data_IF_178915717212
#
_entry.id   IF_178915717212
#
_cell.length_a   1.000
_cell.length_b   1.000
_cell.length_c   1.000
_cell.angle_alpha   90.00
_cell.angle_beta   90.00
_cell.angle_gamma   90.00
#
_symmetry.space_group_name_H-M   'P 1'
#
loop_
_entity.id
_entity.type
_entity.pdbx_description
1 polymer ?
#
# COMPACT_ATOMS: atom_id res chain seq x y z
N UNK A 1 10.19 -11.72 7.92
CA UNK A 1 10.51 -10.30 7.57
C UNK A 1 9.85 -9.08 8.71
N UNK A 2 10.66 -7.97 8.70
CA UNK A 2 10.62 -7.04 9.52
C UNK A 2 10.95 -5.19 8.94
N UNK A 3 9.93 -4.73 9.46
CA UNK A 3 9.78 -3.23 9.50
C UNK A 3 10.21 -2.44 10.40
N UNK A 4 11.39 -1.68 10.70
CA UNK A 4 11.87 -1.04 12.21
C UNK A 4 11.83 0.53 11.18
N UNK A 5 11.08 1.45 11.90
CA UNK A 5 10.64 2.82 11.76
C UNK A 5 11.11 3.59 12.80
N UNK A 6 12.27 4.54 12.81
CA UNK A 6 12.16 5.59 13.94
C UNK A 6 12.67 6.57 13.29
N UNK A 7 11.54 7.68 12.85
CA UNK A 7 11.67 8.67 12.41
C UNK A 7 11.01 10.31 13.06
N UNK A 8 11.50 11.54 12.57
CA UNK A 8 11.33 12.16 12.84
C UNK A 8 10.75 13.58 11.40
N UNK A 9 9.46 14.39 11.74
CA UNK A 9 9.35 14.99 10.74
C UNK A 9 8.39 16.25 11.37
N UNK A 10 9.09 17.38 10.57
CA UNK A 10 8.65 18.96 11.09
C UNK A 10 7.76 19.04 9.49
N UNK A 11 6.54 19.18 10.21
CA UNK A 11 5.61 19.95 9.56
C UNK A 11 4.94 21.53 9.73
N UNK A 12 5.24 22.19 9.71
CA UNK A 12 5.24 23.86 9.96
C UNK A 12 5.08 23.56 11.57
N UNK A 13 4.01 23.92 11.98
CA UNK A 13 3.60 23.85 13.80
C UNK A 13 3.56 21.97 14.17
N UNK A 14 3.30 21.16 13.39
CA UNK A 14 3.58 19.62 13.98
C UNK A 14 4.25 19.02 13.40
N UNK A 15 5.16 18.81 15.11
CA UNK A 15 5.78 17.52 14.68
C UNK A 15 5.85 16.40 14.91
N UNK A 16 6.12 15.62 13.59
CA UNK A 16 5.93 14.54 13.94
C UNK A 16 6.97 13.07 14.78
N UNK A 17 6.76 12.31 15.25
CA UNK A 17 7.57 11.66 16.06
C UNK A 17 7.61 10.11 15.85
N UNK A 18 7.88 8.96 15.37
CA UNK A 18 6.92 7.56 15.10
C UNK A 18 7.96 7.12 15.74
N UNK A 19 8.19 5.58 15.99
CA UNK A 19 9.16 5.09 16.61
C UNK A 19 8.02 3.38 16.57
N UNK A 20 8.55 2.48 15.74
CA UNK A 20 7.62 1.13 15.90
C UNK A 20 8.43 0.02 14.98
N UNK A 21 8.09 -1.30 15.26
CA UNK A 21 8.80 -2.07 14.73
C UNK A 21 7.84 -2.74 14.60
N UNK A 22 7.41 -3.88 13.32
CA UNK A 22 6.75 -4.93 13.37
C UNK A 22 7.56 -5.95 12.23
N UNK A 23 6.77 -7.30 12.48
CA UNK A 23 7.70 -8.58 11.51
C UNK A 23 6.44 -9.15 10.55
N UNK A 24 6.03 -9.88 10.52
CA UNK A 24 5.42 -10.59 8.98
C UNK A 24 4.18 -10.67 10.03
N UNK A 25 3.21 -9.52 9.87
CA UNK A 25 2.17 -9.60 10.74
C UNK A 25 0.99 -8.16 9.98
N UNK A 26 -0.10 -7.96 10.13
CA UNK A 26 -0.72 -6.87 10.07
C UNK A 26 -1.05 -5.87 11.70
N UNK A 27 -0.19 -4.72 11.67
CA UNK A 27 0.04 -3.90 12.33
C UNK A 27 -0.88 -2.54 11.91
N UNK A 28 -1.47 -2.34 12.67
CA UNK A 28 -2.47 -0.97 12.36
C UNK A 28 -1.83 0.05 13.20
N UNK A 29 -1.88 1.48 12.81
CA UNK A 29 -1.83 2.58 12.75
C UNK A 29 -3.26 3.17 13.22
N UNK A 30 -3.06 3.35 14.19
CA UNK A 30 -5.08 3.93 15.01
C UNK A 30 -4.97 4.76 15.56
N UNK A 31 -5.51 6.16 14.94
CA UNK A 31 -5.64 7.64 15.47
C UNK A 31 -6.80 8.89 14.84
N UNK A 32 -6.77 9.31 15.59
CA UNK A 32 -7.68 10.91 14.97
C UNK A 32 -7.04 11.03 13.64
N UNK A 33 -7.78 11.81 13.01
CA UNK A 33 -7.97 12.58 11.43
C UNK A 33 -6.71 13.80 12.03
N UNK A 34 -5.70 14.00 10.91
CA UNK A 34 -4.63 14.83 11.03
C UNK A 34 -3.40 14.82 12.10
N UNK A 35 -3.17 13.57 12.86
CA UNK A 35 -2.25 13.09 13.72
C UNK A 35 -1.10 12.64 12.94
N UNK A 36 -0.75 12.49 11.97
CA UNK A 36 0.45 12.42 10.43
C UNK A 36 0.35 10.40 10.55
N UNK A 37 -0.55 9.86 10.41
CA UNK A 37 -0.41 8.05 10.10
C UNK A 37 -0.30 7.97 8.64
N UNK A 38 -1.02 9.27 7.79
CA UNK A 38 -0.55 8.73 6.29
C UNK A 38 0.64 9.49 6.00
N UNK A 39 1.34 10.96 6.73
CA UNK A 39 2.16 11.63 6.76
C UNK A 39 3.76 10.04 6.97
N UNK A 40 3.23 9.28 8.06
CA UNK A 40 4.32 7.84 8.39
C UNK A 40 4.48 7.40 7.33
N UNK A 41 3.21 6.67 6.58
CA UNK A 41 3.37 6.05 5.56
C UNK A 41 4.12 6.41 4.07
N UNK A 42 3.71 7.77 3.69
CA UNK A 42 4.27 8.68 3.31
C UNK A 42 6.37 8.89 3.25
N UNK A 43 6.92 9.00 4.56
CA UNK A 43 8.10 8.70 5.00
C UNK A 43 8.50 7.35 4.73
N UNK A 44 7.64 6.09 5.06
CA UNK A 44 8.09 5.01 5.07
C UNK A 44 8.46 4.74 3.12
N UNK A 45 7.55 4.59 2.73
CA UNK A 45 7.34 4.78 1.12
C UNK A 45 8.56 5.70 0.26
N UNK A 46 8.91 6.82 1.14
CA UNK A 46 9.92 7.67 0.49
C UNK A 46 9.52 8.21 -0.21
N UNK A 47 8.38 8.88 -0.41
CA UNK A 47 7.22 9.97 -0.88
C UNK A 47 7.46 11.36 -0.41
N UNK A 48 7.57 11.29 1.16
CA UNK A 48 8.14 12.55 1.90
C UNK A 48 9.58 12.11 2.73
N UNK A 49 10.84 12.82 2.49
CA UNK A 49 11.94 12.65 3.70
C UNK A 49 11.60 12.66 4.49
N UNK A 50 12.03 12.32 5.37
CA UNK A 50 12.34 12.17 7.32
C UNK A 50 13.57 13.48 7.58
N UNK A 51 12.64 13.74 8.46
CA UNK A 51 13.88 15.20 8.60
C UNK A 51 15.66 14.37 9.48
N UNK A 52 14.92 13.32 10.20
CA UNK A 52 15.84 12.47 11.05
C UNK A 52 15.15 11.05 11.21
N UNK A 53 16.36 10.51 11.56
CA UNK A 53 15.96 8.95 12.18
C UNK A 53 16.58 7.90 10.61
N UNK A 54 15.87 6.38 11.15
CA UNK A 54 16.35 5.32 10.37
C UNK A 54 14.96 4.59 10.10
N UNK A 55 15.13 4.21 8.77
CA UNK A 55 14.09 3.04 8.64
C UNK A 55 15.14 2.08 7.49
N UNK A 56 14.55 0.86 8.24
CA UNK A 56 15.14 -0.34 7.83
C UNK A 56 14.08 -1.30 7.59
N UNK A 57 14.13 -1.97 6.23
CA UNK A 57 13.21 -3.57 6.02
C UNK A 57 14.39 -4.41 5.60
N UNK A 58 13.91 -5.03 6.10
CA UNK A 58 14.75 -7.10 6.04
C UNK A 58 16.01 -6.69 5.99
N UNK A 59 16.89 -5.98 7.56
CA UNK A 59 18.19 -5.70 7.01
C UNK A 59 18.84 -4.84 6.32
N UNK A 60 17.74 -3.94 5.00
CA UNK A 60 18.32 -3.17 4.22
C UNK A 60 17.57 -1.41 4.98
N UNK A 61 18.69 -1.13 4.85
CA UNK A 61 18.36 0.45 5.27
C UNK A 61 17.74 0.95 3.65
N UNK A 62 16.72 1.80 4.41
CA UNK A 62 15.74 2.53 3.19
C UNK A 62 15.94 3.81 3.21
N UNK A 63 16.16 4.26 4.46
CA UNK A 63 16.46 5.75 5.29
C UNK A 63 17.38 5.58 6.53
N UNK A 64 18.56 6.44 6.21
CA UNK A 64 19.27 7.09 7.68
C UNK A 64 19.65 8.51 7.58
N UNK A 65 19.33 9.12 8.47
CA UNK A 65 20.18 10.55 8.15
C UNK A 65 21.47 10.39 8.68
N UNK A 66 22.04 9.80 9.66
CA UNK A 66 23.43 9.78 9.69
C UNK A 66 24.28 9.27 8.94
N UNK A 67 23.46 8.37 7.81
CA UNK A 67 24.45 7.87 7.19
C UNK A 67 23.77 8.21 6.16
N UNK A 68 23.48 8.97 6.10
CA UNK A 68 22.89 9.59 4.63
C UNK A 68 22.20 8.98 3.05
N UNK A 69 21.41 7.98 4.08
CA UNK A 69 20.86 6.81 2.89
C UNK A 69 19.37 7.58 2.70
N UNK A 70 19.28 7.32 1.61
CA UNK A 70 17.64 7.57 1.28
C UNK A 70 17.47 7.03 -0.16
N UNK A 71 16.74 5.95 -0.09
CA UNK A 71 16.30 5.01 -1.47
C UNK A 71 15.52 5.51 -2.08
N UNK A 72 14.99 6.02 -3.17
CA UNK A 72 13.83 6.45 -3.82
C UNK A 72 12.48 5.54 -3.78
N UNK A 73 11.56 5.82 -3.93
CA UNK A 73 10.28 5.46 -3.49
C UNK A 73 10.41 3.93 -4.58
N UNK A 74 10.93 3.74 -5.92
CA UNK A 74 10.74 2.45 -6.74
C UNK A 74 11.75 1.88 -5.82
N UNK A 75 12.90 2.03 -5.45
CA UNK A 75 14.50 1.13 -5.11
C UNK A 75 13.67 0.48 -3.45
N UNK A 76 12.63 1.03 -2.56
CA UNK A 76 12.62 0.72 -1.19
C UNK A 76 11.47 -0.23 -1.62
N UNK A 77 10.89 -0.88 -2.59
CA UNK A 77 10.15 -2.46 -3.08
C UNK A 77 8.83 -1.86 -2.12
N UNK A 78 7.87 -1.25 -1.70
CA UNK A 78 7.10 -1.33 -1.06
C UNK A 78 5.99 -1.10 -1.86
N UNK A 79 4.60 -1.61 -1.71
CA UNK A 79 3.12 -1.40 -2.25
C UNK A 79 2.48 -0.84 -1.14
N UNK A 80 2.03 0.51 -1.52
CA UNK A 80 1.35 1.59 -1.59
C UNK A 80 -0.12 1.44 -1.93
N UNK A 81 -1.06 1.44 -0.64
CA UNK A 81 -2.45 1.88 -1.40
C UNK A 81 -2.84 2.61 -0.79
N UNK A 82 -3.08 4.32 -1.48
CA UNK A 82 -3.63 5.00 -1.65
C UNK A 82 -5.04 5.15 -1.24
N UNK A 83 -5.57 6.34 0.01
CA UNK A 83 -7.05 6.43 -0.13
C UNK A 83 -7.49 6.97 -1.43
N UNK A 84 -6.99 7.35 -2.40
CA UNK A 84 -7.86 7.41 -3.87
C UNK A 84 -7.25 6.61 -4.45
N UNK A 85 -6.99 5.39 -4.33
CA UNK A 85 -6.61 4.55 -5.04
C UNK A 85 -4.94 4.62 -6.22
N UNK A 86 -4.49 5.99 -6.35
CA UNK A 86 -3.78 7.01 -7.36
C UNK A 86 -4.11 5.41 -8.71
N UNK A 87 -5.04 5.24 -9.05
CA UNK A 87 -5.03 4.49 -10.41
C UNK A 87 -4.65 5.61 -11.18
N UNK A 88 -4.16 5.19 -12.81
CA UNK A 88 -3.65 5.73 -13.96
C UNK A 88 -4.71 6.10 -14.06
N UNK A 89 -5.54 7.62 -14.72
CA UNK A 89 -6.65 7.87 -15.25
C UNK A 89 -7.08 7.10 -17.05
N UNK A 90 -5.61 7.80 -17.22
CA UNK A 90 -5.49 7.47 -18.71
C UNK A 90 -5.03 6.03 -19.04
N UNK A 91 -4.89 4.86 -18.21
CA UNK A 91 -4.78 3.80 -18.57
C UNK A 91 -5.88 2.99 -18.40
N UNK A 92 -6.07 1.50 -18.88
CA UNK A 92 -7.06 0.80 -18.77
C UNK A 92 -6.64 -0.03 -17.57
N UNK A 93 -7.13 -0.86 -17.27
CA UNK A 93 -7.12 -1.80 -16.04
C UNK A 93 -6.23 -2.38 -16.16
N UNK A 94 -5.85 -3.40 -17.57
CA UNK A 94 -4.87 -4.04 -17.61
C UNK A 94 -3.58 -3.30 -17.59
N UNK A 95 -3.44 -2.25 -18.09
CA UNK A 95 -2.62 -1.52 -18.49
C UNK A 95 -2.42 -1.24 -16.97
N UNK A 96 -2.93 -0.69 -16.18
CA UNK A 96 -2.65 -0.19 -14.23
C UNK A 96 -1.67 -1.70 -13.90
N UNK A 97 -2.44 -2.66 -13.81
CA UNK A 97 -1.98 -3.88 -13.13
C UNK A 97 -0.74 -3.98 -13.97
N UNK A 98 -0.63 -4.45 -15.52
CA UNK A 98 0.76 -3.86 -15.96
C UNK A 98 1.93 -3.40 -15.34
N UNK A 99 1.89 -2.15 -15.10
CA UNK A 99 2.93 -0.85 -14.51
C UNK A 99 3.20 -1.74 -13.37
N UNK A 100 2.16 -2.43 -12.17
CA UNK A 100 2.73 -3.02 -11.77
C UNK A 100 3.99 -4.18 -12.06
N UNK A 101 3.74 -4.98 -12.97
CA UNK A 101 4.79 -6.36 -13.52
C UNK A 101 5.60 -5.88 -13.86
N UNK A 102 6.94 -6.48 -12.66
CA UNK A 102 8.37 -6.01 -13.17
C UNK A 102 8.95 -6.76 -14.43
N UNK A 103 8.44 -7.81 -14.91
CA UNK A 103 9.10 -8.92 -15.88
C UNK A 103 9.19 -8.18 -17.38
N UNK A 104 9.85 -7.98 -18.16
CA UNK A 104 9.94 -7.68 -19.42
C UNK A 104 9.76 -9.04 -20.38
N UNK A 105 9.56 -9.97 -20.04
CA UNK A 105 9.42 -11.14 -21.18
C UNK A 105 7.30 -10.90 -20.88
N UNK A 106 7.19 -10.90 -22.36
CA UNK A 106 5.63 -10.75 -22.71
C UNK A 106 5.26 -12.06 -22.02
N UNK A 107 5.55 -13.25 -22.18
CA UNK A 107 4.78 -14.33 -21.80
C UNK A 107 4.46 -14.42 -20.63
N UNK A 108 5.27 -14.00 -19.28
CA UNK A 108 5.28 -13.63 -17.88
C UNK A 108 4.45 -12.34 -17.37
N UNK A 109 4.47 -11.27 -18.50
CA UNK A 109 3.54 -9.99 -18.24
C UNK A 109 2.02 -10.58 -18.33
N UNK A 110 1.64 -11.48 -19.54
CA UNK A 110 0.48 -12.18 -19.94
C UNK A 110 -0.14 -12.84 -18.51
N UNK A 111 0.94 -13.76 -18.26
CA UNK A 111 0.43 -14.50 -16.65
C UNK A 111 0.04 -14.12 -15.70
N UNK A 112 1.06 -13.20 -15.62
CA UNK A 112 0.94 -12.16 -14.37
C UNK A 112 -0.56 -11.76 -14.28
N UNK A 113 -0.58 -10.97 -15.60
CA UNK A 113 -2.03 -10.16 -15.86
C UNK A 113 -3.18 -11.19 -15.83
N UNK A 114 -3.32 -12.59 -16.52
CA UNK A 114 -4.88 -13.51 -16.52
C UNK A 114 -4.68 -13.78 -15.06
N UNK A 115 -3.95 -14.06 -14.31
CA UNK A 115 -3.74 -14.48 -12.65
C UNK A 115 -4.62 -13.46 -11.99
N UNK A 116 -3.52 -12.13 -12.03
CA UNK A 116 -4.31 -10.57 -10.97
C UNK A 116 -5.85 -11.04 -11.41
N UNK A 117 -6.17 -10.48 -12.83
CA UNK A 117 -7.62 -10.50 -13.65
C UNK A 117 -8.10 -11.92 -12.55
N UNK A 118 -8.07 -12.70 -12.19
CA UNK A 118 -9.19 -14.10 -11.86
C UNK A 118 -8.59 -13.74 -10.33
N UNK A 119 -7.88 -13.63 -9.75
CA UNK A 119 -7.75 -13.46 -8.53
C UNK A 119 -8.44 -11.95 -8.01
N UNK A 120 -8.73 -10.82 -8.66
CA UNK A 120 -9.03 -9.87 -7.94
C UNK A 120 -10.75 -9.39 -8.68
N UNK A 121 -10.86 -10.80 -9.38
CA UNK A 121 -12.36 -10.71 -10.27
C UNK A 121 -12.64 -9.60 -11.10
N UNK A 122 -11.47 -9.41 -11.99
CA UNK A 122 -11.76 -8.35 -12.92
C UNK A 122 -11.63 -8.70 -14.32
N UNK A 123 -11.94 -9.96 -14.17
CA UNK A 123 -12.53 -10.68 -15.85
C UNK A 123 -13.49 -9.56 -16.20
N UNK A 124 -13.18 -9.41 -17.68
CA UNK A 124 -14.40 -8.85 -18.37
C UNK A 124 -14.36 -7.29 -18.41
N UNK A 125 -13.46 -6.46 -17.55
CA UNK A 125 -13.11 -5.30 -17.24
C UNK A 125 -11.75 -5.15 -17.82
N UNK A 126 -10.93 -5.79 -18.52
CA UNK A 126 -9.60 -5.42 -19.09
C UNK A 126 -9.47 -3.90 -19.98
N UNK A 127 -10.22 -3.45 -20.79
CA UNK A 127 -10.49 -2.65 -21.60
C UNK A 127 -10.86 -1.27 -20.96
N UNK A 128 -11.70 -1.19 -19.69
CA UNK A 128 -12.19 -0.33 -19.09
C UNK A 128 -11.03 0.49 -18.04
N UNK A 129 -11.49 2.09 -17.85
CA UNK A 129 -11.46 3.07 -17.80
C UNK A 129 -11.28 3.48 -16.09
N UNK A 130 -10.45 3.51 -15.53
CA UNK A 130 -10.82 3.66 -13.93
C UNK A 130 -12.38 5.02 -13.65
N UNK A 131 -11.92 6.02 -14.71
CA UNK A 131 -13.40 6.69 -14.49
C UNK A 131 -15.13 5.44 -14.99
N UNK A 132 -14.92 4.10 -15.55
CA UNK A 132 -15.81 3.35 -15.45
C UNK A 132 -16.28 2.22 -14.89
N UNK A 133 -15.43 2.33 -13.56
CA UNK A 133 -15.29 1.41 -12.49
C UNK A 133 -15.62 1.81 -11.15
N UNK A 134 -16.99 0.85 -10.25
CA UNK A 134 -16.78 1.04 -9.19
C UNK A 134 -15.46 1.31 -8.22
N UNK A 135 -16.22 2.03 -7.10
CA UNK A 135 -15.45 2.09 -5.84
C UNK A 135 -14.48 1.17 -5.56
N UNK A 136 -15.04 0.20 -5.15
CA UNK A 136 -14.57 -1.08 -5.29
C UNK A 136 -14.00 -2.18 -6.22
N UNK A 137 -13.88 -1.98 -7.68
CA UNK A 137 -13.47 -2.58 -8.62
C UNK A 137 -11.78 -1.53 -8.79
N UNK A 138 -12.29 -0.01 -8.57
CA UNK A 138 -10.90 0.37 -8.89
C UNK A 138 -9.84 -0.05 -7.37
N UNK A 139 -10.63 0.21 -6.38
CA UNK A 139 -9.53 -0.65 -5.36
C UNK A 139 -8.72 -1.90 -5.80
N UNK A 140 -9.55 -2.70 -6.11
CA UNK A 140 -9.26 -4.31 -6.66
C UNK A 140 -8.21 -4.23 -7.79
N UNK A 141 -7.86 -2.94 -8.60
CA UNK A 141 -6.89 -2.87 -9.56
C UNK A 141 -5.72 -2.42 -9.22
N UNK A 142 -5.75 -1.60 -7.81
CA UNK A 142 -4.99 -0.95 -7.50
C UNK A 142 -4.42 -1.66 -6.75
N UNK A 143 -4.82 -3.00 -5.65
CA UNK A 143 -4.44 -4.27 -5.03
C UNK A 143 -3.98 -5.19 -6.05
N UNK A 144 -4.28 -5.35 -7.37
CA UNK A 144 -3.56 -6.21 -8.25
C UNK A 144 -2.07 -5.49 -8.68
N UNK A 145 -2.45 -4.46 -8.92
CA UNK A 145 -1.33 -3.70 -9.19
C UNK A 145 0.00 -3.43 -8.23
N UNK A 146 -0.02 -3.25 -7.00
CA UNK A 146 0.55 -3.61 -5.72
C UNK A 146 1.38 -4.79 -5.83
N UNK A 147 0.21 -5.89 -5.46
CA UNK A 147 0.55 -7.28 -5.80
C UNK A 147 1.61 -7.97 -7.14
N UNK A 148 1.33 -7.44 -7.94
CA UNK A 148 1.74 -7.96 -9.16
C UNK A 148 3.22 -7.19 -8.90
N UNK A 149 3.48 -6.00 -8.27
CA UNK A 149 4.92 -5.80 -7.81
C UNK A 149 5.94 -6.44 -7.43
N UNK A 150 5.66 -7.29 -6.59
CA UNK A 150 6.40 -8.56 -5.42
C UNK A 150 6.35 -7.43 -4.51
N UNK A 151 5.88 -6.67 -3.63
CA UNK A 151 6.64 -5.81 -3.00
C UNK A 151 6.60 -6.88 -1.77
N UNK A 152 7.66 -6.35 -0.50
CA UNK A 152 8.49 -6.36 0.60
C UNK A 152 7.49 -6.25 1.65
N UNK A 153 6.78 -5.47 1.53
CA UNK A 153 6.04 -4.32 2.32
C UNK A 153 5.00 -4.05 1.75
N UNK A 154 3.63 -3.87 2.92
CA UNK A 154 2.43 -3.23 1.91
C UNK A 154 2.05 -2.09 3.12
N UNK A 155 1.89 -1.00 2.59
CA UNK A 155 1.25 0.47 3.53
C UNK A 155 -0.22 0.26 3.24
N UNK A 156 -1.26 0.44 3.63
CA UNK A 156 -2.47 0.79 3.79
C UNK A 156 -2.83 1.68 3.91
N UNK A 157 -3.14 2.97 3.14
CA UNK A 157 -3.56 4.04 3.83
C UNK A 157 -5.01 4.65 3.53
N UNK A 158 -6.22 4.26 5.02
CA UNK A 158 -7.20 4.35 4.67
C UNK A 158 -8.27 3.43 3.60
N UNK A 159 -8.13 1.97 3.21
CA UNK A 159 -8.11 1.66 2.68
C UNK A 159 -9.82 1.74 2.03
N UNK A 160 -10.38 1.74 2.95
CA UNK A 160 -12.19 1.80 2.93
C UNK A 160 -13.13 2.93 3.26
N UNK A 161 -11.70 4.12 3.47
CA UNK A 161 -12.65 5.48 3.94
C UNK A 161 -13.85 6.33 2.99
N UNK A 162 -13.79 6.10 1.58
CA UNK A 162 -14.60 6.53 0.77
C UNK A 162 -15.59 5.44 0.33
N UNK A 163 -16.30 4.53 0.93
CA UNK A 163 -17.18 3.36 0.66
C UNK A 163 -18.03 3.68 1.80
N UNK A 164 -19.18 3.44 1.25
CA UNK A 164 -20.08 3.36 2.61
C UNK A 164 -20.44 1.97 2.91
N UNK A 165 -20.93 1.62 4.63
CA UNK A 165 -20.75 0.96 5.06
C UNK A 165 -21.56 -0.73 4.92
N UNK A 166 -21.80 -1.08 3.64
CA UNK A 166 -21.76 -2.56 3.17
C UNK A 166 -21.24 -2.48 2.31
N UNK A 167 -20.93 -1.89 1.29
CA UNK A 167 -19.74 -2.20 0.12
C UNK A 167 -18.34 -2.49 0.74
N UNK A 168 -18.43 -1.67 2.27
CA UNK A 168 -16.74 -1.87 3.07
C UNK A 168 -17.00 -3.31 3.59
N UNK A 169 -17.93 -3.48 4.65
CA UNK A 169 -17.97 -4.81 5.00
C UNK A 169 -17.92 -6.09 4.00
N UNK A 170 -18.33 -6.24 2.61
CA UNK A 170 -17.55 -7.38 1.72
C UNK A 170 -16.00 -7.03 1.42
N UNK A 171 -15.63 -6.06 1.30
CA UNK A 171 -14.65 -5.48 0.64
C UNK A 171 -12.84 -5.74 2.06
N UNK A 172 -13.45 -5.56 2.91
CA UNK A 172 -12.84 -5.82 4.27
C UNK A 172 -12.42 -7.27 4.03
N UNK A 173 -13.76 -8.41 4.41
CA UNK A 173 -13.27 -9.37 3.86
C UNK A 173 -12.52 -10.17 2.76
N UNK A 174 -13.18 -9.40 1.46
CA UNK A 174 -11.99 -10.03 0.16
C UNK A 174 -10.64 -9.45 0.98
N UNK A 175 -10.49 -8.09 1.15
CA UNK A 175 -8.86 -7.70 1.07
C UNK A 175 -8.12 -8.61 2.14
N UNK A 176 -8.72 -8.80 3.11
CA UNK A 176 -8.20 -9.95 4.23
C UNK A 176 -7.67 -11.08 3.47
N UNK A 177 -8.51 -11.84 2.74
CA UNK A 177 -8.89 -13.08 1.93
C UNK A 177 -6.99 -12.84 1.57
N UNK A 178 -7.21 -11.90 0.85
CA UNK A 178 -5.91 -11.42 -0.69
C UNK A 178 -4.89 -11.29 0.19
N UNK A 179 -4.40 -10.88 1.01
CA UNK A 179 -3.44 -10.56 1.87
C UNK A 179 -3.04 -11.58 2.62
N UNK A 180 -4.20 -12.83 3.06
CA UNK A 180 -3.84 -13.87 3.76
C UNK A 180 -2.28 -14.71 3.53
N UNK A 181 -2.18 -15.03 2.20
CA UNK A 181 -0.80 -15.31 1.51
C UNK A 181 0.51 -14.51 1.72
N UNK A 182 0.20 -13.09 2.14
CA UNK A 182 1.56 -11.72 2.08
C UNK A 182 2.56 -12.89 2.90
N UNK A 183 3.70 -12.37 2.57
CA UNK A 183 4.58 -13.22 3.48
C UNK A 183 5.24 -11.99 3.65
N UNK A 184 4.97 -10.36 4.68
CA UNK A 184 6.08 -9.99 4.91
C UNK A 184 5.30 -8.59 6.11
N UNK A 185 5.88 -7.72 6.43
CA UNK A 185 5.15 -6.61 7.34
C UNK A 185 4.04 -6.02 6.69
N UNK A 186 2.80 -5.64 6.83
CA UNK A 186 1.71 -4.57 6.41
C UNK A 186 1.17 -3.80 7.97
N UNK A 187 1.38 -2.47 7.01
CA UNK A 187 0.82 -1.00 7.91
C UNK A 187 -0.55 -1.17 7.39
N UNK A 188 -1.11 -0.88 8.24
CA UNK A 188 -2.77 -0.67 7.59
C UNK A 188 -2.99 0.78 9.00
N UNK A 189 -3.25 1.83 8.22
CA UNK A 189 -3.87 3.04 8.64
C UNK A 189 -5.77 3.37 9.00
N UNK A 190 -6.04 3.53 9.86
CA UNK A 190 -7.50 3.48 9.95
C UNK A 190 -7.70 4.84 11.61
N UNK A 191 -8.75 5.39 11.21
CA UNK A 191 -9.76 5.71 11.70
C UNK A 191 -11.17 4.84 12.70
N UNK A 192 -11.15 3.90 12.22
CA UNK A 192 -11.99 2.85 12.46
C UNK A 192 -11.44 2.32 13.03
N UNK A 193 -12.06 1.82 14.73
CA UNK A 193 -11.42 0.97 15.38
C UNK A 193 -12.22 -0.59 15.16
N UNK A 194 -13.48 -0.39 14.95
CA UNK A 194 -14.41 -1.61 14.08
C UNK A 194 -13.39 -2.19 12.89
N UNK A 195 -12.90 -1.63 12.37
CA UNK A 195 -12.21 -2.13 10.74
C UNK A 195 -10.72 -2.81 11.22
N UNK A 196 -9.88 -2.30 12.15
CA UNK A 196 -9.08 -2.45 12.77
C UNK A 196 -9.00 -3.78 13.87
N UNK A 197 -9.69 -4.03 14.78
CA UNK A 197 -10.23 -4.98 15.37
C UNK A 197 -10.67 -6.17 14.62
N UNK A 198 -11.20 -6.01 13.18
CA UNK A 198 -11.81 -7.10 12.08
C UNK A 198 -10.17 -7.75 11.64
N UNK A 199 -9.23 -7.07 11.30
CA UNK A 199 -8.34 -6.79 10.20
C UNK A 199 -6.76 -7.04 10.69
N UNK A 200 -6.86 -6.63 11.67
CA UNK A 200 -5.27 -6.71 12.48
C UNK A 200 -5.01 -7.43 13.79
#
# INVERSE_FOLDING_TARGET
MSLYVDIEKQLGSFHLRVQLETENEITALLGASGCGKSMTLKCIAGIVTPDRGRIVLNDRVLFDSGEKVNLTPQQRRLGYLFQNYALFPNMTVEKNILCGVRSKDKKEKAAALADALRRFRLEGLEKRYPAQLSGGQQQRVALARILCSQPEAILLDEPFSALDSFLKWNLELELSDRLADFQGPILWVSHDRGEVFRNC
#
